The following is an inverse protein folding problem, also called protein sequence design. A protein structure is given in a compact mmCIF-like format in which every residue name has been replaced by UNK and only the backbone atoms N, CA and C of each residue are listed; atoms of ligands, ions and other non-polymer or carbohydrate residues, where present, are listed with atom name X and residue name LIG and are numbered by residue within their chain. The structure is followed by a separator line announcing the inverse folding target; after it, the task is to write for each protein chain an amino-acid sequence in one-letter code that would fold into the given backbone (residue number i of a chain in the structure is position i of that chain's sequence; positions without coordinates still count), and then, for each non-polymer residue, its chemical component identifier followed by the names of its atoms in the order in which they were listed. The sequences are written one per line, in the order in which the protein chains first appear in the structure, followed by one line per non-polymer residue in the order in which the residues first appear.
data_IF_149403411398
#
_entry.id   IF_149403411398
#
_cell.length_a   1.000
_cell.length_b   1.000
_cell.length_c   1.000
_cell.angle_alpha   90.00
_cell.angle_beta   90.00
_cell.angle_gamma   90.00
#
_symmetry.space_group_name_H-M   'P 1'
#
loop_
_entity.id
_entity.type
_entity.pdbx_description
1 polymer ?
#
# COMPACT_ATOMS: atom_id res chain seq x y z
N UNK A 1 -13.23 25.49 3.88
CA UNK A 1 -12.22 25.17 4.98
C UNK A 1 -12.94 23.62 5.70
N UNK A 2 -12.51 22.67 5.26
CA UNK A 2 -13.18 21.44 5.37
C UNK A 2 -12.00 20.94 6.87
N UNK A 3 -12.23 21.91 8.70
CA UNK A 3 -11.31 21.79 9.76
C UNK A 3 -11.59 20.27 10.44
N UNK A 4 -12.37 19.41 10.09
CA UNK A 4 -12.90 18.29 11.33
C UNK A 4 -12.52 17.15 10.91
N UNK A 5 -11.65 16.38 11.32
CA UNK A 5 -10.91 15.18 10.88
C UNK A 5 -11.82 13.96 10.76
N UNK A 6 -13.17 14.16 11.18
CA UNK A 6 -14.50 12.97 10.71
C UNK A 6 -14.42 13.29 9.68
N UNK A 7 -14.66 14.41 8.88
CA UNK A 7 -15.05 14.71 7.35
C UNK A 7 -14.13 14.33 6.50
N UNK A 8 -13.08 14.96 6.72
CA UNK A 8 -11.40 13.72 6.35
C UNK A 8 -11.35 12.53 6.37
N UNK A 9 -12.37 11.74 7.68
CA UNK A 9 -11.88 9.99 8.05
C UNK A 9 -13.40 9.99 7.20
N UNK A 10 -14.69 10.54 6.82
CA UNK A 10 -15.43 9.82 6.20
C UNK A 10 -15.64 10.16 4.45
N UNK A 11 -14.37 11.04 4.22
CA UNK A 11 -13.77 10.96 2.39
C UNK A 11 -13.09 10.34 2.03
N UNK A 12 -12.24 10.19 3.33
CA UNK A 12 -11.41 9.26 2.63
C UNK A 12 -12.06 7.31 2.86
N UNK A 13 -13.11 7.18 3.90
CA UNK A 13 -13.95 6.21 4.35
C UNK A 13 -14.39 5.95 2.25
N UNK A 14 -15.46 6.63 2.19
CA UNK A 14 -16.00 6.57 0.97
C UNK A 14 -15.62 6.56 -0.24
N UNK A 15 -13.79 6.87 -0.41
CA UNK A 15 -12.98 7.10 -1.51
C UNK A 15 -11.91 5.65 -1.66
N UNK A 16 -12.10 4.61 -0.48
CA UNK A 16 -11.13 3.58 0.26
C UNK A 16 -11.99 2.50 0.87
N UNK A 17 -13.81 2.47 1.02
CA UNK A 17 -14.72 1.93 0.89
C UNK A 17 -14.16 0.70 -0.08
N UNK A 18 -13.61 0.68 -1.68
CA UNK A 18 -13.79 0.05 -2.51
C UNK A 18 -12.40 -0.64 -2.24
N UNK A 19 -12.41 -1.85 -1.64
CA UNK A 19 -11.36 -2.89 -1.39
C UNK A 19 -10.15 -2.86 -2.15
N UNK A 20 -10.19 -2.38 -3.68
CA UNK A 20 -8.96 -2.11 -4.12
C UNK A 20 -8.00 -1.00 -4.57
N UNK A 21 -8.81 0.09 -4.20
CA UNK A 21 -8.41 1.47 -3.96
C UNK A 21 -7.11 2.04 -2.49
N UNK A 22 -7.82 1.27 -1.62
CA UNK A 22 -6.93 1.02 -0.30
C UNK A 22 -6.21 0.37 -0.66
N UNK A 23 -6.19 -1.22 -0.79
CA UNK A 23 -5.67 -1.98 -1.41
C UNK A 23 -4.31 -2.20 -2.15
N UNK A 24 -4.68 -0.62 -3.52
CA UNK A 24 -3.57 0.22 -4.12
C UNK A 24 -2.47 0.56 -3.58
N UNK A 25 -3.42 1.79 -2.59
CA UNK A 25 -2.82 2.57 -1.71
C UNK A 25 -1.72 2.34 -0.59
N UNK A 26 -1.80 1.28 0.00
CA UNK A 26 -1.35 0.25 1.03
C UNK A 26 -0.26 -0.07 -0.03
N UNK A 27 -0.38 -1.35 -1.44
CA UNK A 27 0.39 -1.92 -1.88
C UNK A 27 1.96 -0.52 -2.40
N UNK A 28 1.12 0.46 -2.98
CA UNK A 28 2.55 1.17 -2.89
C UNK A 28 2.89 2.00 -2.23
N UNK A 29 2.40 2.63 -0.62
CA UNK A 29 2.90 2.78 0.35
C UNK A 29 4.17 1.59 0.80
N UNK A 30 3.89 0.42 1.06
CA UNK A 30 4.68 -0.81 1.21
C UNK A 30 5.78 -0.84 0.12
N UNK A 31 5.59 -0.57 -1.04
CA UNK A 31 6.33 -0.50 -2.08
C UNK A 31 7.61 1.06 -1.57
N UNK A 32 7.52 1.99 -1.61
CA UNK A 32 8.43 3.31 -1.04
C UNK A 32 8.93 3.06 -0.15
N UNK A 33 7.70 2.17 1.17
CA UNK A 33 8.85 2.24 2.37
C UNK A 33 9.91 0.69 1.91
N UNK A 34 9.45 -0.09 1.13
CA UNK A 34 10.44 -1.32 0.83
C UNK A 34 11.59 -1.26 1.06
N UNK A 35 12.51 -1.25 2.13
CA UNK A 35 13.73 -1.32 2.54
C UNK A 35 14.51 -2.80 2.65
N UNK A 36 15.52 -2.84 2.55
CA UNK A 36 16.64 -4.54 2.90
C UNK A 36 16.73 -4.11 4.15
N UNK A 37 16.04 -4.98 4.77
CA UNK A 37 16.60 -5.16 6.09
C UNK A 37 17.72 -6.25 6.33
N UNK A 38 18.61 -5.47 7.53
CA UNK A 38 20.24 -5.84 7.55
C UNK A 38 19.66 -7.39 8.81
N UNK A 39 20.99 -8.01 7.33
CA UNK A 39 20.42 -9.57 7.85
C UNK A 39 19.52 -10.36 6.98
N UNK A 40 18.89 -9.69 5.99
CA UNK A 40 17.83 -10.34 5.28
C UNK A 40 18.74 -11.44 3.78
N UNK A 41 18.39 -12.24 3.54
CA UNK A 41 19.04 -13.22 2.41
C UNK A 41 18.40 -11.98 1.28
N UNK A 42 19.08 -11.79 0.53
CA UNK A 42 19.19 -10.94 -1.33
C UNK A 42 17.72 -11.60 -1.75
N UNK A 43 18.04 -12.84 -1.60
CA UNK A 43 17.00 -13.59 -2.63
C UNK A 43 15.40 -13.91 -2.46
N UNK A 44 15.47 -13.68 -0.56
CA UNK A 44 14.06 -13.65 -0.23
C UNK A 44 13.49 -12.55 -0.18
N UNK A 45 14.26 -10.81 -0.50
CA UNK A 45 13.82 -9.50 -0.57
C UNK A 45 13.56 -9.55 -1.77
N UNK A 46 14.51 -9.83 -2.97
CA UNK A 46 14.18 -9.88 -4.29
C UNK A 46 12.28 -10.92 -4.52
N UNK A 47 12.08 -12.07 -3.78
CA UNK A 47 11.08 -12.87 -3.67
C UNK A 47 9.80 -11.79 -3.28
N UNK A 48 10.22 -11.26 -2.09
CA UNK A 48 9.12 -9.79 -1.39
C UNK A 48 8.68 -8.98 -2.40
N UNK A 49 9.61 -8.52 -3.41
CA UNK A 49 9.84 -7.46 -4.20
C UNK A 49 8.90 -7.76 -5.31
N UNK A 50 9.16 -9.12 -6.01
CA UNK A 50 8.12 -9.79 -7.01
C UNK A 50 6.91 -9.77 -6.44
N UNK A 51 6.80 -11.08 -5.59
CA UNK A 51 5.07 -10.63 -4.87
C UNK A 51 4.63 -9.08 -5.01
N UNK A 52 5.09 -8.15 -4.60
CA UNK A 52 4.33 -6.98 -4.20
C UNK A 52 3.94 -6.42 -5.26
N UNK A 53 5.02 -6.48 -6.60
CA UNK A 53 4.62 -5.96 -8.04
C UNK A 53 4.09 -6.76 -7.85
N UNK A 54 3.46 -7.73 -8.66
CA UNK A 54 2.09 -8.89 -8.69
C UNK A 54 1.11 -8.39 -8.17
N UNK A 55 1.03 -8.12 -6.50
CA UNK A 55 -0.31 -7.73 -6.17
C UNK A 55 -0.57 -6.30 -6.69
N UNK A 56 0.35 -5.29 -7.17
CA UNK A 56 0.13 -4.39 -7.71
C UNK A 56 -0.90 -4.32 -8.56
N UNK A 57 -0.24 -5.04 -9.38
CA UNK A 57 -0.78 -5.95 -10.96
C UNK A 57 -2.01 -5.67 -10.93
N UNK A 58 -2.22 -6.70 -9.94
CA UNK A 58 -3.65 -7.92 -9.66
C UNK A 58 -4.71 -6.40 -9.54
N UNK A 59 -4.32 -5.44 -9.18
CA UNK A 59 -5.20 -4.29 -8.12
C UNK A 59 -5.79 -3.18 -9.01
N UNK A 60 -4.81 -2.83 -10.25
CA UNK A 60 -4.99 -2.59 -11.31
C UNK A 60 -6.39 -3.16 -12.18
#
# INVERSE_FOLDING_TARGET
MEKTSSALWKRLETLYATKSMAKHLMLKQRLFMFCVNEGELLRDYINQFITLLNDLKNVE
#
